data_IF_391802410696
#
_entry.id   IF_391802410696
#
_cell.length_a   1.000
_cell.length_b   1.000
_cell.length_c   1.000
_cell.angle_alpha   90.00
_cell.angle_beta   90.00
_cell.angle_gamma   90.00
#
_symmetry.space_group_name_H-M   'P 1'
#
loop_
_entity.id
_entity.type
_entity.pdbx_description
1 polymer ?
#
# COMPACT_ATOMS: atom_id res chain seq x y z
N UNK A 1 44.93 8.91 55.49
CA UNK A 1 45.67 8.66 57.10
C UNK A 1 45.34 10.45 57.65
N UNK A 2 44.55 10.80 58.34
CA UNK A 2 43.89 12.23 58.10
C UNK A 2 45.16 13.10 58.97
N UNK A 3 44.72 13.96 58.28
CA UNK A 3 46.55 15.01 58.85
C UNK A 3 46.33 15.86 60.00
N UNK A 4 47.13 16.54 59.88
CA UNK A 4 47.23 16.91 62.00
C UNK A 4 46.43 18.41 61.66
N UNK A 5 46.39 18.84 60.65
CA UNK A 5 45.34 20.71 60.59
C UNK A 5 44.36 20.39 61.21
N UNK A 6 43.74 19.25 61.24
CA UNK A 6 42.20 19.53 61.94
C UNK A 6 41.93 19.47 63.49
N UNK A 7 43.38 18.91 64.13
CA UNK A 7 43.16 19.33 65.39
C UNK A 7 43.54 20.41 65.57
N UNK A 8 44.23 21.21 65.23
CA UNK A 8 44.51 22.35 65.74
C UNK A 8 42.90 23.78 65.32
N UNK A 9 42.33 23.59 64.49
CA UNK A 9 41.87 24.60 64.58
C UNK A 9 40.64 24.14 65.28
N UNK A 10 40.06 22.88 65.85
CA UNK A 10 39.23 22.23 67.19
C UNK A 10 39.92 22.99 68.27
N UNK A 11 40.84 23.05 68.51
CA UNK A 11 41.70 23.37 69.85
C UNK A 11 41.29 25.04 70.01
N UNK A 12 41.73 25.89 69.08
CA UNK A 12 41.89 27.31 68.89
C UNK A 12 40.22 27.78 69.00
N UNK A 13 39.47 26.75 68.50
CA UNK A 13 37.51 27.17 68.43
C UNK A 13 37.62 27.13 70.23
N UNK A 14 37.91 26.21 70.60
CA UNK A 14 37.35 25.41 72.24
C UNK A 14 37.90 26.58 73.38
N UNK A 15 39.09 27.16 72.98
CA UNK A 15 40.01 28.07 73.70
C UNK A 15 38.96 29.12 73.64
N UNK A 16 39.00 30.20 72.42
CA UNK A 16 37.94 31.24 72.49
C UNK A 16 36.63 31.13 72.68
N UNK A 17 36.26 29.54 72.62
CA UNK A 17 34.82 29.60 73.14
C UNK A 17 34.93 29.36 74.75
N UNK A 18 36.02 29.15 75.64
CA UNK A 18 36.41 29.31 77.30
C UNK A 18 36.66 30.41 77.07
N UNK A 19 37.24 31.35 76.80
CA UNK A 19 37.61 32.78 77.32
C UNK A 19 36.32 33.57 77.50
N UNK A 20 35.26 33.82 76.23
CA UNK A 20 33.89 34.08 76.20
C UNK A 20 32.85 33.64 77.23
N UNK A 21 33.17 32.30 77.32
CA UNK A 21 32.22 32.53 78.49
C UNK A 21 32.74 32.64 79.85
N UNK A 22 33.86 32.60 79.97
CA UNK A 22 34.69 33.20 81.22
C UNK A 22 34.46 34.48 81.39
N UNK A 23 34.45 35.43 80.23
CA UNK A 23 33.90 36.91 80.10
C UNK A 23 32.61 37.05 80.28
N UNK A 24 31.64 35.98 80.23
CA UNK A 24 30.48 36.50 80.36
C UNK A 24 30.54 35.92 81.87
N UNK A 25 31.01 35.30 82.66
CA UNK A 25 30.59 34.92 84.06
C UNK A 25 31.29 35.93 84.72
N UNK A 26 32.58 36.66 84.15
CA UNK A 26 32.94 37.88 84.65
C UNK A 26 31.87 38.95 85.13
N UNK A 27 31.49 39.11 83.60
CA UNK A 27 30.41 40.47 83.42
C UNK A 27 29.10 40.21 84.50
N UNK A 28 28.41 39.14 84.60
CA UNK A 28 27.65 38.74 85.71
C UNK A 28 28.11 38.70 87.17
N UNK A 29 29.68 38.15 87.23
CA UNK A 29 29.85 38.56 88.66
C UNK A 29 30.28 40.10 89.17
N UNK A 30 30.63 41.09 87.93
CA UNK A 30 30.50 42.16 88.38
C UNK A 30 29.45 42.88 88.39
N UNK A 31 28.29 42.45 87.94
CA UNK A 31 26.62 43.00 87.72
C UNK A 31 26.37 42.63 89.03
N UNK A 32 26.46 41.50 90.10
CA UNK A 32 25.94 40.85 91.30
C UNK A 32 26.70 41.86 92.49
N UNK A 33 28.16 41.77 92.34
CA UNK A 33 28.88 42.76 92.56
C UNK A 33 28.62 44.34 93.25
N UNK A 34 28.21 44.50 92.12
CA UNK A 34 27.09 46.43 92.28
C UNK A 34 25.79 45.84 93.08
N UNK A 35 24.93 44.93 92.74
CA UNK A 35 24.03 44.31 93.18
C UNK A 35 24.52 44.80 94.80
N UNK A 36 25.08 43.68 95.32
CA UNK A 36 25.54 44.08 96.24
C UNK A 36 26.36 45.02 97.23
N UNK A 37 26.90 45.93 96.35
CA UNK A 37 27.07 47.69 96.64
C UNK A 37 25.63 48.53 96.41
N UNK A 38 25.09 47.74 96.08
CA UNK A 38 23.46 48.58 96.32
C UNK A 38 23.24 48.22 97.74
N UNK A 39 22.61 46.91 97.75
CA UNK A 39 22.26 46.50 99.10
C UNK A 39 23.22 46.73 99.84
N UNK A 40 24.63 46.61 100.29
CA UNK A 40 25.30 47.34 101.30
C UNK A 40 24.95 48.86 101.78
N UNK A 41 24.83 49.85 100.92
CA UNK A 41 24.60 51.36 100.82
C UNK A 41 22.98 51.37 101.28
N UNK A 42 22.04 50.21 101.34
CA UNK A 42 20.84 50.49 101.86
C UNK A 42 21.00 49.94 103.30
N UNK A 43 21.73 48.82 103.61
CA UNK A 43 22.17 48.46 104.54
C UNK A 43 22.88 49.52 105.92
N UNK A 44 23.58 50.31 105.40
CA UNK A 44 24.26 51.19 105.91
C UNK A 44 23.36 52.38 106.07
N UNK A 45 22.47 53.02 105.42
CA UNK A 45 21.03 53.90 105.53
C UNK A 45 20.43 53.42 106.46
N UNK A 46 19.98 51.63 106.83
CA UNK A 46 18.93 51.59 107.73
C UNK A 46 19.81 51.04 108.94
N UNK A 47 21.10 51.15 108.88
CA UNK A 47 22.18 51.27 110.42
C UNK A 47 21.92 52.75 111.13
N UNK A 48 22.28 53.34 110.03
CA UNK A 48 22.27 55.02 110.65
C UNK A 48 21.14 55.42 110.79
N UNK A 49 19.78 54.84 110.56
CA UNK A 49 18.50 55.62 110.90
C UNK A 49 18.08 54.27 112.33
N UNK A 50 18.81 53.20 112.49
CA UNK A 50 18.41 52.70 113.60
C UNK A 50 19.15 53.70 114.71
N UNK A 51 20.70 53.91 114.16
CA UNK A 51 21.56 54.42 115.22
C UNK A 51 21.30 55.77 116.03
N UNK A 52 20.47 56.41 114.97
CA UNK A 52 19.46 57.91 115.43
C UNK A 52 18.08 57.12 116.27
N UNK A 53 17.51 56.37 115.80
CA UNK A 53 16.65 55.82 117.25
C UNK A 53 17.13 55.09 118.27
N UNK A 54 18.22 54.82 118.57
CA UNK A 54 18.73 54.42 119.61
C UNK A 54 19.16 55.61 119.98
N UNK A 55 19.74 56.55 119.70
CA UNK A 55 20.21 57.67 120.44
C UNK A 55 18.95 58.72 121.12
N UNK A 56 17.88 58.67 120.05
CA UNK A 56 16.54 59.09 120.77
C UNK A 56 15.99 58.38 122.36
N UNK A 57 16.07 57.12 121.68
CA UNK A 57 15.94 56.06 123.15
C UNK A 57 16.09 56.23 124.48
N UNK A 58 17.94 56.72 123.53
CA UNK A 58 18.79 56.84 125.43
C UNK A 58 18.61 59.10 125.82
N UNK A 59 18.26 59.15 124.78
CA UNK A 59 17.95 60.73 125.39
C UNK A 59 15.91 60.75 126.07
N UNK A 60 15.20 59.87 125.80
CA UNK A 60 14.08 59.51 126.54
C UNK A 60 14.11 58.93 127.49
N UNK A 61 15.16 58.23 127.83
CA UNK A 61 15.89 57.63 129.22
C UNK A 61 16.63 57.95 129.99
N UNK A 62 17.16 58.97 129.84
CA UNK A 62 17.71 60.16 130.70
C UNK A 62 16.98 61.33 130.64
N UNK A 63 15.74 61.38 130.60
CA UNK A 63 14.57 62.21 130.90
C UNK A 63 13.86 61.82 131.90
N UNK A 64 13.43 60.48 131.82
CA UNK A 64 12.57 59.45 132.59
C UNK A 64 13.70 59.58 133.88
N UNK A 65 14.75 59.40 134.33
CA UNK A 65 15.55 59.23 135.20
C UNK A 65 16.12 60.23 136.33
N UNK A 66 15.03 61.33 135.74
CA UNK A 66 14.97 62.27 137.04
C UNK A 66 13.88 62.70 137.36
N UNK A 67 12.86 62.11 137.58
CA UNK A 67 11.61 62.63 137.86
C UNK A 67 10.72 61.70 138.76
N UNK A 68 11.93 60.77 139.69
CA UNK A 68 11.23 59.72 140.32
C UNK A 68 12.09 59.55 141.92
N UNK A 69 12.05 61.06 142.51
CA UNK A 69 12.39 60.68 143.74
C UNK A 69 10.81 61.67 144.66
N UNK A 70 10.79 60.49 145.90
CA UNK A 70 9.82 61.33 146.52
C UNK A 70 8.60 62.13 146.72
N UNK A 71 7.21 61.17 146.97
CA UNK A 71 6.30 61.13 148.10
C UNK A 71 5.60 59.95 147.96
N UNK A 72 6.07 58.60 149.33
CA UNK A 72 4.55 58.13 149.88
C UNK A 72 4.14 59.80 150.51
N UNK A 73 3.02 59.53 150.83
CA UNK A 73 2.43 58.54 152.52
C UNK A 73 0.81 58.22 152.48
N UNK A 74 0.91 57.40 153.25
CA UNK A 74 -0.30 56.80 154.25
C UNK A 74 -1.75 57.19 154.11
N UNK A 75 -2.15 55.78 154.95
CA UNK A 75 -3.67 55.48 154.52
C UNK A 75 -4.84 55.98 155.62
N UNK A 76 -5.24 56.68 154.95
CA UNK A 76 -6.48 57.57 155.78
C UNK A 76 -7.91 56.64 155.44
N UNK A 77 -8.30 55.62 156.28
CA UNK A 77 -9.50 55.23 156.38
C UNK A 77 -10.85 55.24 156.13
N UNK A 78 -10.22 56.80 154.82
CA UNK A 78 -11.76 57.24 153.71
C UNK A 78 -11.32 56.87 152.46
N UNK A 79 -10.32 56.38 152.29
CA UNK A 79 -9.58 55.88 150.85
C UNK A 79 -10.00 54.40 150.53
N UNK A 80 -10.72 53.61 151.26
CA UNK A 80 -11.12 52.33 150.74
C UNK A 80 -12.26 52.08 149.36
N UNK A 81 -13.47 53.60 150.12
CA UNK A 81 -14.74 53.59 148.66
C UNK A 81 -13.65 54.52 147.82
N UNK A 82 -12.82 55.55 147.46
CA UNK A 82 -11.67 56.02 146.80
C UNK A 82 -11.40 54.95 145.96
N UNK A 83 -10.72 53.42 146.52
CA UNK A 83 -10.11 52.62 145.79
C UNK A 83 -11.01 51.82 145.05
N UNK A 84 -12.20 52.05 145.70
CA UNK A 84 -13.22 50.66 145.11
C UNK A 84 -13.92 51.79 144.34
N UNK A 85 -14.10 52.89 143.89
CA UNK A 85 -14.60 53.83 143.08
C UNK A 85 -13.55 54.21 141.74
N UNK A 86 -12.06 53.69 141.82
CA UNK A 86 -10.95 53.63 141.53
C UNK A 86 -11.09 52.16 140.85
N UNK A 87 -11.44 51.68 141.28
CA UNK A 87 -11.54 49.91 141.24
C UNK A 87 -12.74 49.62 140.18
N UNK A 88 -13.93 50.25 140.37
CA UNK A 88 -14.57 49.97 139.74
C UNK A 88 -14.26 50.93 137.81
N UNK A 89 -14.17 51.86 138.25
CA UNK A 89 -13.52 52.91 136.93
C UNK A 89 -12.73 52.21 135.92
N UNK A 90 -11.54 51.72 137.01
CA UNK A 90 -10.83 50.73 136.09
C UNK A 90 -11.33 49.39 135.71
N UNK A 91 -12.46 48.63 136.39
CA UNK A 91 -13.27 47.37 135.56
C UNK A 91 -13.78 48.19 134.38
N UNK A 92 -14.50 49.39 134.51
CA UNK A 92 -15.35 49.58 133.23
C UNK A 92 -14.31 49.86 132.12
N UNK A 93 -13.35 50.90 132.65
CA UNK A 93 -12.10 51.02 131.55
C UNK A 93 -11.41 49.73 130.80
N UNK A 94 -11.84 48.50 131.93
CA UNK A 94 -10.71 47.42 131.32
C UNK A 94 -11.74 46.63 130.50
N UNK A 95 -13.20 46.73 131.08
CA UNK A 95 -14.04 46.30 130.47
C UNK A 95 -14.79 46.68 128.88
N UNK A 96 -14.50 47.96 128.81
CA UNK A 96 -14.30 49.04 127.63
C UNK A 96 -13.18 48.59 126.57
N UNK A 97 -11.57 48.17 127.26
CA UNK A 97 -10.70 47.81 126.64
C UNK A 97 -11.16 46.12 126.07
N UNK A 98 -11.72 45.58 126.69
CA UNK A 98 -12.25 44.09 125.89
C UNK A 98 -13.05 44.24 124.85
N UNK A 99 -13.73 44.72 125.06
CA UNK A 99 -15.03 45.19 124.17
C UNK A 99 -14.52 45.72 123.16
N UNK A 100 -13.18 46.53 123.12
CA UNK A 100 -12.81 47.17 121.74
C UNK A 100 -11.61 46.50 121.30
N UNK A 101 -10.79 45.47 122.07
CA UNK A 101 -10.25 44.26 121.64
C UNK A 101 -11.27 42.95 121.50
N UNK A 102 -12.47 42.87 121.23
CA UNK A 102 -13.12 42.14 120.67
C UNK A 102 -14.05 42.35 119.38
N UNK A 103 -13.72 44.14 119.45
CA UNK A 103 -14.10 44.75 118.37
C UNK A 103 -13.27 44.40 116.95
N UNK A 104 -12.08 44.78 117.45
CA UNK A 104 -10.73 44.13 116.82
C UNK A 104 -10.40 42.81 116.02
N UNK A 105 -10.67 42.20 116.79
CA UNK A 105 -10.68 40.72 116.83
C UNK A 105 -11.93 40.35 115.44
N UNK A 106 -12.94 40.45 115.92
CA UNK A 106 -14.06 40.47 114.98
C UNK A 106 -13.82 40.99 113.55
N UNK A 107 -12.94 42.20 113.82
CA UNK A 107 -12.64 42.64 112.14
C UNK A 107 -11.51 42.06 111.27
N UNK A 108 -10.99 41.66 111.82
CA UNK A 108 -9.84 41.00 111.50
C UNK A 108 -10.37 39.75 111.04
N UNK A 109 -11.15 38.69 111.58
CA UNK A 109 -11.39 37.75 111.60
C UNK A 109 -12.26 37.88 110.21
N UNK A 110 -13.06 39.17 110.09
CA UNK A 110 -13.49 39.21 108.16
C UNK A 110 -12.98 40.03 107.78
N UNK A 111 -11.76 40.80 107.96
CA UNK A 111 -10.69 40.53 106.69
C UNK A 111 -9.83 39.44 106.45
N UNK A 112 -9.44 38.46 107.34
CA UNK A 112 -8.91 37.26 107.06
C UNK A 112 -9.70 36.47 106.51
N UNK A 113 -11.01 36.34 106.66
CA UNK A 113 -12.13 35.87 105.20
C UNK A 113 -12.12 36.49 104.45
N UNK A 114 -12.54 37.51 103.99
CA UNK A 114 -12.20 38.54 102.79
C UNK A 114 -10.74 37.73 102.01
N UNK A 115 -9.30 38.15 102.75
CA UNK A 115 -8.53 37.91 101.73
C UNK A 115 -8.85 35.89 101.54
N UNK A 116 -9.14 35.03 102.13
CA UNK A 116 -8.96 33.80 101.78
C UNK A 116 -10.09 33.39 100.98
N UNK A 117 -10.99 34.08 101.22
CA UNK A 117 -12.03 34.24 99.49
C UNK A 117 -10.99 34.85 98.35
N UNK A 118 -10.81 36.13 98.33
CA UNK A 118 -10.21 36.56 97.00
C UNK A 118 -8.94 35.59 97.12
N UNK A 119 -8.00 34.91 98.03
CA UNK A 119 -6.85 34.22 97.37
C UNK A 119 -7.41 33.10 97.00
N UNK A 120 -8.65 32.05 97.21
CA UNK A 120 -9.53 30.82 96.25
C UNK A 120 -10.05 30.87 95.25
N UNK A 121 -10.24 32.37 94.81
CA UNK A 121 -10.66 33.17 93.94
C UNK A 121 -9.72 32.92 92.81
N UNK A 122 -8.51 33.48 93.55
CA UNK A 122 -7.46 34.08 92.43
C UNK A 122 -6.58 32.41 91.84
N UNK A 123 -7.05 31.56 92.95
CA UNK A 123 -6.14 30.48 92.93
C UNK A 123 -7.04 29.82 91.43
N UNK A 124 -8.51 29.38 91.76
CA UNK A 124 -9.56 28.69 90.35
C UNK A 124 -9.16 29.76 89.16
N UNK A 125 -9.16 30.74 88.93
CA UNK A 125 -8.77 31.90 88.00
C UNK A 125 -7.32 31.33 87.43
N UNK A 126 -6.01 31.39 87.94
CA UNK A 126 -4.99 30.89 88.00
C UNK A 126 -4.87 29.21 87.06
N UNK A 127 -5.73 28.20 88.06
CA UNK A 127 -5.84 26.78 87.32
C UNK A 127 -7.08 27.34 85.65
N UNK A 128 -7.93 27.99 85.58
CA UNK A 128 -8.73 28.06 84.36
C UNK A 128 -7.22 28.19 83.65
N UNK A 129 -6.60 29.31 83.76
CA UNK A 129 -5.98 30.18 82.73
C UNK A 129 -4.54 28.82 82.64
N UNK A 130 -4.25 27.67 83.31
CA UNK A 130 -3.42 26.60 82.83
C UNK A 130 -4.05 25.65 82.30
N UNK A 131 -5.18 25.83 82.18
CA UNK A 131 -6.10 24.77 81.57
C UNK A 131 -5.74 25.51 80.33
N UNK A 132 -6.13 26.71 80.18
CA UNK A 132 -6.27 27.35 78.62
C UNK A 132 -5.06 27.55 77.97
N UNK A 133 -3.88 27.55 78.89
CA UNK A 133 -2.61 27.94 78.33
C UNK A 133 -2.43 26.29 78.08
N UNK A 134 -2.96 25.40 78.33
CA UNK A 134 -2.49 23.85 78.07
C UNK A 134 -3.05 23.61 76.47
N UNK A 135 -4.34 23.67 76.86
CA UNK A 135 -4.85 23.54 75.56
C UNK A 135 -4.50 24.64 74.21
N UNK A 136 -4.16 25.87 74.50
CA UNK A 136 -3.59 26.73 73.52
C UNK A 136 -2.04 26.21 72.63
N UNK A 137 -1.32 25.29 74.06
CA UNK A 137 -0.04 24.52 73.22
C UNK A 137 -0.62 23.44 72.73
N UNK A 138 -1.24 22.72 73.08
CA UNK A 138 -1.55 21.75 72.39
C UNK A 138 -2.01 21.67 70.78
N UNK A 139 -2.90 22.62 70.73
CA UNK A 139 -3.65 23.32 69.63
C UNK A 139 -2.50 23.57 68.61
N UNK A 140 -1.93 24.57 69.40
CA UNK A 140 -0.68 24.87 68.23
C UNK A 140 0.71 24.25 67.97
N UNK A 141 0.73 23.22 68.90
CA UNK A 141 1.21 22.04 68.27
C UNK A 141 0.27 21.13 67.42
N UNK A 142 -0.73 20.61 67.42
CA UNK A 142 -1.23 20.03 66.34
C UNK A 142 -0.93 20.70 64.69
N UNK A 143 -1.15 22.27 65.14
CA UNK A 143 -1.73 23.07 64.02
C UNK A 143 -0.43 23.68 62.87
N UNK A 144 0.81 23.03 63.88
CA UNK A 144 2.64 22.95 63.45
C UNK A 144 2.61 21.75 62.71
N UNK A 145 2.09 20.60 63.24
CA UNK A 145 2.14 19.29 62.41
C UNK A 145 1.34 18.94 61.56
N UNK A 146 0.09 19.41 61.17
CA UNK A 146 -0.43 19.77 60.25
C UNK A 146 0.08 20.61 58.91
N UNK A 147 0.88 21.35 59.87
CA UNK A 147 1.44 22.41 58.38
C UNK A 147 2.67 22.02 57.86
N UNK A 148 3.40 21.02 58.84
CA UNK A 148 4.87 20.22 58.01
C UNK A 148 3.87 19.65 57.01
N UNK A 149 3.14 18.63 57.74
CA UNK A 149 2.08 17.49 56.37
C UNK A 149 1.86 18.03 55.62
N UNK A 150 1.44 19.19 54.99
CA UNK A 150 0.38 20.12 53.88
C UNK A 150 1.83 20.55 53.20
N UNK A 151 2.72 21.26 54.02
CA UNK A 151 4.40 21.35 53.28
C UNK A 151 4.99 20.70 52.52
N UNK A 152 4.97 19.25 53.21
CA UNK A 152 5.47 18.11 52.43
C UNK A 152 4.48 17.72 51.11
N UNK A 153 3.19 17.78 51.05
CA UNK A 153 2.21 17.19 49.92
C UNK A 153 2.37 17.96 49.45
N UNK A 154 2.17 19.95 49.09
CA UNK A 154 2.72 20.54 48.19
C UNK A 154 4.31 20.37 48.03
N UNK A 155 5.20 20.07 48.36
CA UNK A 155 6.30 19.76 47.33
C UNK A 155 6.49 18.75 46.83
N UNK A 156 5.72 17.74 47.19
CA UNK A 156 5.62 16.07 46.52
C UNK A 156 4.51 16.64 45.22
N UNK A 157 3.69 17.12 45.21
CA UNK A 157 3.05 17.88 43.97
C UNK A 157 3.51 18.87 43.20
N UNK A 158 4.22 19.89 43.85
CA UNK A 158 5.50 20.44 42.44
C UNK A 158 6.27 19.61 41.86
N UNK A 159 6.70 18.35 42.65
CA UNK A 159 7.89 17.44 41.96
C UNK A 159 6.89 17.13 40.71
N UNK A 160 5.52 16.15 41.31
CA UNK A 160 4.95 16.01 40.21
C UNK A 160 4.66 16.85 39.42
N UNK A 161 4.36 17.94 39.61
CA UNK A 161 3.83 18.43 38.33
C UNK A 161 4.93 18.85 37.37
N UNK A 162 5.96 19.47 38.10
CA UNK A 162 7.47 19.35 37.34
C UNK A 162 7.98 18.03 36.53
N UNK A 163 7.68 17.11 37.08
CA UNK A 163 8.26 16.04 36.24
C UNK A 163 7.02 15.94 34.78
N UNK A 164 5.96 16.06 34.80
CA UNK A 164 4.99 16.04 34.39
C UNK A 164 4.98 17.08 33.09
N UNK A 165 5.48 18.32 33.14
CA UNK A 165 6.13 19.46 32.62
C UNK A 165 7.36 18.61 31.99
N UNK A 166 8.43 18.02 32.21
CA UNK A 166 9.46 17.87 31.30
C UNK A 166 9.23 16.66 30.20
N UNK A 167 7.98 16.12 30.91
CA UNK A 167 7.58 14.94 29.78
C UNK A 167 6.84 15.09 29.14
N UNK A 168 6.05 16.62 28.67
CA UNK A 168 5.64 17.15 28.07
C UNK A 168 6.35 17.65 27.43
N UNK A 169 7.52 18.56 27.52
CA UNK A 169 8.51 18.68 26.69
C UNK A 169 9.02 17.55 25.81
N UNK A 170 9.33 16.76 26.51
CA UNK A 170 9.84 15.46 25.56
C UNK A 170 8.97 14.97 24.67
N UNK A 171 7.99 14.98 24.97
CA UNK A 171 7.03 14.60 23.85
C UNK A 171 6.71 15.17 22.95
N UNK A 172 6.72 16.60 23.13
CA UNK A 172 6.44 18.16 21.91
C UNK A 172 7.78 17.91 21.32
N UNK A 173 8.83 17.51 21.97
CA UNK A 173 9.88 17.43 20.94
C UNK A 173 10.31 16.02 19.85
N UNK A 174 9.60 14.88 20.76
CA UNK A 174 9.29 14.15 19.79
C UNK A 174 8.56 14.00 18.81
N UNK A 175 7.35 14.45 19.01
CA UNK A 175 6.46 14.73 17.91
C UNK A 175 6.43 16.37 16.64
N UNK A 176 7.20 16.93 16.85
CA UNK A 176 8.02 17.97 16.01
C UNK A 176 9.07 17.05 15.28
N UNK A 177 9.76 15.97 15.98
CA UNK A 177 10.99 15.63 15.40
C UNK A 177 10.47 14.08 13.99
N UNK A 178 9.12 13.51 14.85
CA UNK A 178 8.48 12.53 13.81
C UNK A 178 7.85 13.12 12.58
N UNK A 179 7.20 14.44 12.82
CA UNK A 179 6.74 15.15 11.92
C UNK A 179 7.65 15.74 11.02
N UNK A 180 9.16 16.17 11.09
CA UNK A 180 10.11 16.32 10.08
C UNK A 180 10.47 15.22 9.19
N UNK A 181 10.54 13.87 10.38
CA UNK A 181 10.78 13.06 9.36
C UNK A 181 10.24 12.46 8.43
N UNK A 182 8.51 12.42 8.61
CA UNK A 182 7.43 11.96 7.86
C UNK A 182 7.72 12.95 6.72
N UNK A 183 7.27 14.30 6.62
CA UNK A 183 7.64 15.43 5.45
C UNK A 183 9.13 14.94 4.43
N UNK A 184 10.15 15.01 5.05
CA UNK A 184 10.93 14.79 4.54
C UNK A 184 11.01 13.06 3.87
N UNK A 185 10.50 12.13 4.17
CA UNK A 185 10.08 11.05 3.58
C UNK A 185 9.19 11.01 2.26
N UNK A 186 8.07 11.77 3.30
CA UNK A 186 6.81 12.05 1.45
C UNK A 186 7.62 13.00 0.86
N UNK A 187 8.61 14.03 1.03
CA UNK A 187 8.98 14.82 0.02
C UNK A 187 10.09 14.11 -0.66
N UNK A 188 10.84 13.07 -0.18
CA UNK A 188 11.50 12.02 -1.22
C UNK A 188 10.71 11.11 -2.00
N UNK A 189 9.91 10.61 -1.06
CA UNK A 189 8.90 9.67 -2.17
C UNK A 189 8.06 10.24 -2.67
N UNK A 190 7.95 10.95 -3.37
CA UNK A 190 6.80 12.04 -4.12
C UNK A 190 8.04 12.58 -5.21
N UNK A 191 9.31 13.00 -5.18
CA UNK A 191 10.11 13.01 -6.30
C UNK A 191 10.75 11.90 -6.86
N UNK A 192 10.93 10.43 -6.06
CA UNK A 192 11.29 9.47 -6.70
C UNK A 192 9.88 9.25 -7.78
N UNK A 193 8.53 9.59 -7.38
CA UNK A 193 7.09 8.87 -8.13
C UNK A 193 7.72 9.85 -9.22
N UNK A 194 7.72 11.27 -9.10
CA UNK A 194 7.89 12.07 -10.27
C UNK A 194 9.19 11.71 -11.00
N UNK A 195 10.38 10.95 -10.32
CA UNK A 195 11.08 10.54 -11.89
C UNK A 195 11.13 9.61 -11.99
N UNK A 196 10.29 8.81 -11.66
CA UNK A 196 9.68 7.23 -12.15
C UNK A 196 8.83 7.20 -13.58
N UNK A 197 7.77 8.09 -12.89
CA UNK A 197 6.55 8.70 -13.74
C UNK A 197 7.36 9.66 -15.34
N UNK A 198 8.06 10.54 -14.93
CA UNK A 198 8.82 10.68 -16.57
C UNK A 198 9.25 9.82 -17.04
N UNK A 199 10.49 9.50 -16.43
CA UNK A 199 11.08 8.24 -17.28
C UNK A 199 9.42 7.34 -18.34
N UNK A 200 8.94 6.60 -17.28
CA UNK A 200 7.28 5.94 -18.10
C UNK A 200 7.13 6.62 -19.51
N UNK A 201 6.76 8.29 -18.78
CA UNK A 201 5.85 8.75 -19.76
C UNK A 201 7.28 8.99 -21.30
N UNK A 202 8.69 8.91 -20.69
CA UNK A 202 9.61 8.91 -22.09
C UNK A 202 9.74 8.12 -23.12
N UNK A 203 9.66 6.88 -22.25
CA UNK A 203 9.51 4.84 -22.63
C UNK A 203 8.37 4.93 -22.96
N UNK A 204 7.31 5.20 -22.75
CA UNK A 204 5.95 6.22 -23.53
C UNK A 204 6.21 5.99 -25.32
N UNK A 205 6.83 7.22 -24.95
CA UNK A 205 6.86 8.12 -26.59
C UNK A 205 7.48 7.54 -27.22
N UNK A 206 8.92 7.04 -26.53
CA UNK A 206 9.93 5.90 -27.59
C UNK A 206 9.12 4.72 -27.94
N UNK A 207 8.69 4.07 -27.67
CA UNK A 207 7.63 3.09 -27.76
C UNK A 207 6.97 3.09 -29.04
N UNK A 208 6.02 4.27 -28.80
CA UNK A 208 4.97 4.64 -29.43
C UNK A 208 5.94 5.29 -30.94
N UNK A 209 6.38 5.92 -30.99
CA UNK A 209 7.68 6.42 -32.14
C UNK A 209 7.62 5.45 -32.85
N UNK A 210 8.41 3.77 -31.98
CA UNK A 210 8.93 2.55 -33.05
C UNK A 210 7.65 1.69 -33.33
N UNK A 211 6.76 1.75 -32.39
CA UNK A 211 5.31 1.45 -33.15
C UNK A 211 5.02 1.93 -34.52
N UNK A 212 4.98 3.09 -34.86
CA UNK A 212 4.90 4.15 -36.00
C UNK A 212 5.72 3.51 -36.85
N UNK A 213 7.12 3.73 -36.72
CA UNK A 213 8.11 3.40 -37.53
C UNK A 213 7.58 1.58 -38.42
N UNK A 214 7.37 0.67 -37.19
CA UNK A 214 7.23 -0.62 -37.38
C UNK A 214 6.10 -0.36 -38.47
N UNK A 215 4.48 -0.03 -38.31
CA UNK A 215 3.58 0.07 -39.30
C UNK A 215 3.74 0.48 -40.78
N UNK A 216 4.49 1.80 -40.55
CA UNK A 216 4.79 1.96 -42.14
C UNK A 216 6.16 1.02 -42.67
N UNK A 217 6.96 0.74 -42.10
CA UNK A 217 7.60 -0.39 -42.55
C UNK A 217 6.48 -1.47 -43.25
N UNK A 218 5.86 -1.77 -42.14
CA UNK A 218 4.57 -2.82 -42.95
C UNK A 218 4.21 -2.54 -43.74
N UNK A 219 3.40 -1.39 -44.29
CA UNK A 219 3.01 -0.28 -45.30
C UNK A 219 3.66 -0.52 -46.17
N UNK A 220 4.96 -0.18 -46.39
CA UNK A 220 5.97 -0.52 -47.62
C UNK A 220 5.95 -1.48 -47.81
N UNK A 221 6.50 -2.42 -47.33
CA UNK A 221 6.28 -3.90 -47.75
C UNK A 221 5.16 -4.64 -47.63
N UNK A 222 4.27 -3.96 -47.71
CA UNK A 222 2.58 -4.44 -48.43
C UNK A 222 2.61 -4.42 -49.56
N UNK A 223 3.51 -2.59 -50.19
CA UNK A 223 3.35 -1.88 -51.29
C UNK A 223 4.54 -2.59 -52.12
N UNK A 224 5.11 -2.86 -51.98
CA UNK A 224 6.47 -3.81 -52.85
C UNK A 224 5.95 -4.90 -53.12
N UNK A 225 5.37 -6.09 -52.27
CA UNK A 225 4.95 -6.96 -52.45
C UNK A 225 3.72 -7.08 -53.30
N UNK A 226 2.62 -6.17 -53.35
CA UNK A 226 1.58 -5.62 -54.32
C UNK A 226 2.22 -5.60 -55.44
N UNK A 227 2.97 -4.64 -56.03
CA UNK A 227 3.95 -4.75 -56.36
C UNK A 227 4.43 -5.48 -57.86
N UNK A 228 5.62 -6.45 -56.96
CA UNK A 228 6.12 -7.53 -57.09
C UNK A 228 5.16 -8.63 -57.45
N UNK A 229 3.84 -8.88 -56.99
CA UNK A 229 2.58 -9.75 -57.59
C UNK A 229 1.79 -9.19 -58.91
N UNK A 230 1.69 -7.64 -58.85
CA UNK A 230 1.17 -7.56 -60.19
C UNK A 230 2.37 -7.67 -61.47
N UNK A 231 3.70 -7.18 -60.81
CA UNK A 231 4.70 -7.72 -62.08
C UNK A 231 5.02 -9.43 -62.35
N UNK A 232 4.37 -9.76 -61.37
CA UNK A 232 4.67 -11.57 -61.78
C UNK A 232 3.28 -12.15 -62.83
N UNK A 233 2.47 -11.55 -62.32
CA UNK A 233 1.07 -11.46 -62.87
C UNK A 233 1.09 -11.28 -64.51
N UNK A 234 1.75 -10.13 -65.04
CA UNK A 234 2.14 -9.54 -66.08
C UNK A 234 3.31 -10.58 -66.65
N UNK A 235 3.95 -10.97 -65.96
CA UNK A 235 5.30 -12.18 -66.97
C UNK A 235 4.43 -13.17 -67.02
N UNK A 236 3.49 -14.21 -66.16
CA UNK A 236 3.03 -14.99 -66.46
C UNK A 236 1.78 -15.03 -67.47
N UNK A 237 0.78 -14.02 -67.58
CA UNK A 237 0.08 -13.65 -68.71
C UNK A 237 0.60 -13.13 -70.07
N UNK A 238 2.00 -12.86 -70.08
CA UNK A 238 3.04 -12.71 -71.92
C UNK A 238 3.79 -14.45 -71.37
N UNK A 239 4.07 -15.22 -70.70
CA UNK A 239 4.54 -16.51 -71.07
C UNK A 239 3.52 -17.28 -71.10
N UNK A 240 2.18 -17.64 -71.07
CA UNK A 240 0.47 -17.78 -71.29
C UNK A 240 0.84 -17.46 -72.58
N UNK A 241 0.78 -16.57 -73.31
CA UNK A 241 0.59 -16.04 -74.73
C UNK A 241 1.27 -16.55 -75.43
N UNK A 242 2.77 -16.82 -75.20
CA UNK A 242 3.73 -17.40 -75.66
C UNK A 242 3.50 -18.73 -76.00
N UNK A 243 3.02 -19.67 -75.06
CA UNK A 243 2.39 -20.53 -74.89
C UNK A 243 1.38 -21.02 -76.02
N UNK A 244 0.35 -20.26 -75.98
CA UNK A 244 -0.32 -20.39 -77.04
C UNK A 244 -0.34 -20.23 -78.30
N UNK A 245 0.99 -18.89 -78.25
CA UNK A 245 1.59 -18.93 -80.15
C UNK A 245 2.53 -19.87 -80.33
N UNK A 246 3.25 -21.15 -79.09
CA UNK A 246 3.31 -22.35 -79.26
C UNK A 246 2.78 -23.35 -79.85
N UNK A 247 1.74 -23.29 -79.20
CA UNK A 247 0.78 -24.20 -79.30
C UNK A 247 0.39 -24.27 -80.82
N UNK A 248 -0.19 -22.80 -81.43
CA UNK A 248 -0.78 -22.52 -82.85
C UNK A 248 0.02 -23.04 -83.64
N UNK A 249 1.51 -22.24 -83.66
CA UNK A 249 2.21 -22.43 -84.25
C UNK A 249 2.84 -24.46 -83.93
N UNK A 250 2.64 -25.21 -83.21
CA UNK A 250 2.78 -26.61 -83.65
C UNK A 250 1.86 -26.97 -84.25
N UNK A 251 0.82 -26.68 -84.04
CA UNK A 251 -0.70 -26.99 -85.02
C UNK A 251 -0.17 -26.98 -86.31
N UNK A 252 -0.28 -25.35 -86.85
CA UNK A 252 -0.12 -25.50 -88.09
C UNK A 252 1.14 -26.25 -88.44
N UNK A 253 2.13 -26.23 -88.07
CA UNK A 253 3.70 -26.64 -88.94
C UNK A 253 3.01 -27.94 -89.31
N UNK A 254 2.18 -29.15 -88.16
CA UNK A 254 1.62 -30.31 -88.29
C UNK A 254 0.62 -30.26 -89.63
N UNK A 255 -0.22 -29.01 -89.98
CA UNK A 255 -1.07 -29.30 -90.88
C UNK A 255 -0.25 -28.96 -91.91
N UNK A 256 0.65 -28.12 -92.07
CA UNK A 256 1.86 -28.15 -93.01
C UNK A 256 2.56 -28.94 -93.34
N UNK A 257 3.23 -29.95 -92.92
CA UNK A 257 3.50 -31.24 -92.79
C UNK A 257 2.62 -32.01 -93.93
N UNK A 258 1.52 -32.36 -93.21
CA UNK A 258 0.47 -32.73 -94.07
C UNK A 258 -0.12 -32.69 -95.09
N UNK A 259 -0.30 -31.41 -95.11
CA UNK A 259 -0.66 -31.02 -96.67
C UNK A 259 0.55 -31.22 -97.80
N UNK A 260 1.96 -30.27 -97.39
CA UNK A 260 3.17 -31.13 -97.99
C UNK A 260 3.64 -31.93 -98.52
N UNK A 261 3.28 -33.57 -97.67
CA UNK A 261 2.59 -34.65 -97.64
C UNK A 261 1.39 -35.41 -98.85
N UNK A 262 0.47 -34.97 -98.68
CA UNK A 262 -0.68 -34.82 -99.28
C UNK A 262 -0.28 -34.46 -101.08
N UNK A 263 1.03 -33.10 -101.65
CA UNK A 263 1.09 -32.81 -102.18
C UNK A 263 1.93 -33.63 -103.22
N UNK A 264 3.17 -34.03 -102.13
CA UNK A 264 4.48 -34.94 -103.08
C UNK A 264 3.33 -36.21 -102.82
N UNK A 265 1.95 -37.19 -102.75
CA UNK A 265 1.82 -37.72 -103.02
C UNK A 265 0.84 -38.04 -104.28
N UNK A 266 -0.05 -36.68 -104.23
CA UNK A 266 -0.59 -36.38 -105.62
C UNK A 266 0.59 -36.07 -106.71
N UNK A 267 1.31 -35.47 -106.35
CA UNK A 267 2.53 -34.89 -107.43
C UNK A 267 3.45 -36.76 -108.26
N UNK A 268 3.52 -37.87 -107.04
CA UNK A 268 3.96 -38.72 -106.94
C UNK A 268 2.42 -39.90 -107.90
N UNK A 269 1.34 -39.49 -107.85
CA UNK A 269 0.47 -40.25 -108.36
C UNK A 269 0.13 -39.20 -110.22
N UNK A 270 0.15 -38.59 -110.13
CA UNK A 270 0.16 -37.83 -111.28
C UNK A 270 1.20 -38.15 -112.07
N UNK A 271 2.79 -38.33 -111.69
CA UNK A 271 3.67 -38.87 -112.44
C UNK A 271 3.80 -40.09 -112.72
N UNK A 272 3.09 -40.96 -111.92
CA UNK A 272 2.67 -42.27 -112.44
C UNK A 272 1.40 -42.50 -113.69
N UNK A 273 0.46 -41.42 -112.94
CA UNK A 273 -0.72 -41.80 -114.29
C UNK A 273 0.30 -40.82 -115.59
N UNK A 274 0.85 -40.01 -115.67
CA UNK A 274 1.45 -39.27 -117.12
C UNK A 274 2.49 -40.46 -117.13
N UNK A 275 3.19 -41.19 -116.48
CA UNK A 275 3.82 -42.38 -117.46
C UNK A 275 3.15 -43.73 -117.89
N UNK A 276 2.20 -43.69 -117.47
CA UNK A 276 1.01 -44.43 -117.65
C UNK A 276 0.75 -44.21 -119.23
N UNK A 277 0.01 -43.15 -118.73
CA UNK A 277 -0.87 -42.80 -120.43
C UNK A 277 0.61 -42.37 -121.37
N UNK A 278 1.86 -42.11 -120.83
CA UNK A 278 3.07 -41.84 -122.05
C UNK A 278 3.09 -43.39 -122.29
N UNK A 279 3.35 -44.40 -121.56
CA UNK A 279 3.09 -45.99 -121.61
C UNK A 279 2.37 -46.46 -123.10
N UNK A 280 1.00 -45.95 -122.31
CA UNK A 280 -0.12 -46.46 -123.33
C UNK A 280 -0.56 -45.57 -124.62
N UNK A 281 0.33 -44.45 -124.87
CA UNK A 281 0.22 -43.93 -125.99
C UNK A 281 1.08 -44.47 -127.20
N UNK A 282 2.58 -44.76 -126.16
CA UNK A 282 3.45 -45.57 -127.13
C UNK A 282 3.42 -47.30 -127.82
N UNK A 283 2.49 -47.68 -126.59
CA UNK A 283 2.18 -48.90 -127.16
C UNK A 283 0.25 -49.14 -127.90
N UNK A 284 -0.11 -47.40 -127.91
CA UNK A 284 -1.32 -47.39 -129.27
C UNK A 284 -0.23 -46.94 -130.14
N UNK A 285 0.50 -46.15 -130.44
CA UNK A 285 1.28 -46.57 -131.53
C UNK A 285 2.09 -47.13 -131.73
N UNK A 286 2.75 -48.56 -131.13
CA UNK A 286 3.51 -49.89 -132.12
C UNK A 286 2.04 -50.79 -132.53
N UNK A 287 0.75 -50.52 -131.58
CA UNK A 287 0.15 -51.67 -132.37
C UNK A 287 -1.08 -51.06 -133.73
N UNK A 288 -0.96 -49.81 -133.66
CA UNK A 288 -1.77 -49.41 -134.55
C UNK A 288 -0.61 -48.01 -135.74
N UNK A 289 0.05 -48.27 -135.29
CA UNK A 289 0.93 -47.50 -136.52
C UNK A 289 1.85 -46.05 -135.96
N UNK A 290 2.93 -45.58 -136.73
CA UNK A 290 3.17 -44.03 -136.18
C UNK A 290 2.18 -43.53 -136.51
N UNK A 291 1.31 -43.35 -137.74
CA UNK A 291 0.58 -42.16 -137.71
C UNK A 291 -0.66 -42.10 -136.69
N UNK A 292 -0.91 -43.44 -135.98
CA UNK A 292 -1.56 -42.78 -134.91
C UNK A 292 -1.28 -41.87 -133.50
N UNK A 293 -1.96 -41.04 -133.42
CA UNK A 293 -1.65 -39.76 -132.09
C UNK A 293 -1.31 -40.64 -130.67
N UNK A 294 -1.87 -41.80 -130.67
CA UNK A 294 -1.73 -42.76 -129.27
C UNK A 294 -2.83 -42.41 -128.35
N UNK A 295 -3.75 -41.98 -129.17
CA UNK A 295 -5.22 -41.83 -128.10
C UNK A 295 -6.04 -43.02 -128.66
N UNK A 296 -5.58 -44.24 -129.90
CA UNK A 296 -6.56 -45.01 -130.25
C UNK A 296 -7.69 -44.13 -131.40
N UNK A 297 -7.95 -42.88 -131.85
CA UNK A 297 -8.46 -42.06 -132.72
C UNK A 297 -8.18 -42.47 -134.28
N UNK A 298 -6.71 -42.83 -134.30
CA UNK A 298 -6.30 -42.86 -135.89
C UNK A 298 -6.93 -43.39 -136.68
N UNK A 299 -6.75 -43.52 -137.63
CA UNK A 299 -7.59 -44.38 -138.77
C UNK A 299 -7.51 -45.97 -139.10
N UNK A 300 -6.11 -46.40 -138.47
CA UNK A 300 -6.02 -47.78 -138.39
C UNK A 300 -7.12 -48.69 -137.20
N UNK A 301 -6.82 -48.02 -135.72
CA UNK A 301 -7.92 -48.01 -134.79
C UNK A 301 -9.31 -47.90 -135.29
N UNK A 302 -9.59 -47.12 -135.90
CA UNK A 302 -11.12 -47.07 -136.36
C UNK A 302 -11.66 -48.29 -137.20
N UNK A 303 -10.69 -48.76 -138.54
CA UNK A 303 -10.46 -49.68 -139.12
C UNK A 303 -10.69 -50.98 -138.39
N UNK A 304 -9.75 -51.24 -137.80
CA UNK A 304 -10.01 -52.70 -136.67
C UNK A 304 -11.05 -52.96 -135.84
N UNK A 305 -11.62 -51.49 -135.52
CA UNK A 305 -12.81 -51.46 -134.80
C UNK A 305 -14.29 -51.85 -135.36
N UNK A 306 -14.24 -51.17 -136.67
CA UNK A 306 -14.97 -51.61 -137.68
C UNK A 306 -15.28 -53.27 -138.20
N UNK A 307 -14.29 -53.55 -138.56
CA UNK A 307 -13.56 -54.96 -138.35
C UNK A 307 -14.34 -55.77 -137.48
N UNK A 308 -14.20 -55.57 -136.50
CA UNK A 308 -14.51 -56.02 -135.05
C UNK A 308 -15.97 -56.10 -134.66
N UNK A 309 -16.56 -54.97 -135.18
CA UNK A 309 -17.68 -54.97 -135.24
C UNK A 309 -18.61 -55.41 -136.16
N UNK A 310 -18.32 -55.30 -137.16
CA UNK A 310 -18.32 -56.82 -138.49
C UNK A 310 -18.37 -57.83 -138.02
N UNK A 311 -17.62 -58.35 -137.41
CA UNK A 311 -17.43 -59.74 -136.77
C UNK A 311 -18.64 -59.97 -135.79
N UNK A 312 -18.68 -58.95 -134.63
CA UNK A 312 -19.33 -59.19 -133.80
C UNK A 312 -21.23 -59.31 -134.11
N UNK A 313 -21.38 -58.66 -135.17
CA UNK A 313 -22.94 -58.78 -136.14
C UNK A 313 -23.00 -60.05 -136.38
N UNK A 314 -22.15 -60.92 -136.84
CA UNK A 314 -22.13 -61.90 -137.38
C UNK A 314 -21.96 -63.40 -136.62
N UNK A 315 -22.45 -63.18 -135.41
CA UNK A 315 -22.42 -64.45 -134.30
C UNK A 315 -23.66 -64.92 -133.46
N UNK A 316 -24.13 -65.87 -133.56
CA UNK A 316 -25.44 -66.00 -133.39
C UNK A 316 -25.99 -66.46 -131.78
N UNK A 317 -27.10 -65.54 -131.56
CA UNK A 317 -27.30 -64.95 -130.44
C UNK A 317 -27.25 -66.07 -128.61
N UNK A 318 -26.71 -67.58 -129.05
CA UNK A 318 -26.95 -68.68 -128.11
C UNK A 318 -25.88 -68.79 -126.72
N UNK A 319 -24.85 -67.88 -126.65
CA UNK A 319 -24.12 -68.13 -125.43
C UNK A 319 -23.90 -66.44 -124.50
N UNK A 320 -25.21 -65.89 -125.15
CA UNK A 320 -25.39 -64.58 -124.52
C UNK A 320 -26.48 -64.95 -123.22
N UNK A 321 -27.40 -65.89 -123.17
CA UNK A 321 -28.63 -66.48 -122.42
C UNK A 321 -27.82 -67.00 -121.36
N UNK A 322 -27.02 -67.90 -121.41
CA UNK A 322 -25.51 -68.00 -120.34
C UNK A 322 -25.08 -67.38 -119.17
N UNK A 323 -24.54 -66.31 -119.71
CA UNK A 323 -23.56 -65.63 -118.98
C UNK A 323 -24.94 -64.49 -118.56
N UNK A 324 -26.20 -64.47 -118.77
CA UNK A 324 -27.00 -63.80 -117.73
C UNK A 324 -27.72 -64.30 -116.88
N UNK A 325 -27.82 -65.49 -117.01
CA UNK A 325 -28.01 -67.00 -115.47
C UNK A 325 -26.87 -66.92 -114.74
N UNK A 326 -25.77 -66.73 -115.13
CA UNK A 326 -25.02 -67.03 -113.90
C UNK A 326 -25.10 -65.19 -113.58
N UNK A 327 -24.83 -63.87 -113.93
CA UNK A 327 -25.26 -62.87 -113.86
C UNK A 327 -26.17 -62.70 -112.47
N UNK A 328 -27.09 -63.41 -112.59
CA UNK A 328 -28.21 -63.30 -111.49
C UNK A 328 -28.03 -64.07 -110.14
N UNK A 329 -27.56 -65.26 -110.87
CA UNK A 329 -27.47 -65.92 -109.51
C UNK A 329 -25.99 -64.79 -108.81
N UNK A 330 -25.22 -64.46 -109.12
CA UNK A 330 -24.39 -63.86 -108.36
C UNK A 330 -24.83 -62.70 -108.22
N UNK A 331 -25.94 -61.92 -108.20
CA UNK A 331 -26.63 -61.20 -108.18
C UNK A 331 -27.23 -61.12 -106.90
N UNK A 332 -28.46 -62.49 -106.87
CA UNK A 332 -28.52 -62.92 -105.56
C UNK A 332 -27.88 -63.30 -104.84
N UNK A 333 -26.61 -63.80 -105.16
CA UNK A 333 -25.62 -63.86 -103.59
C UNK A 333 -25.17 -62.72 -102.96
N UNK A 334 -24.59 -61.86 -103.91
CA UNK A 334 -24.78 -60.28 -103.16
C UNK A 334 -25.30 -59.65 -102.32
N UNK A 335 -26.64 -59.37 -103.29
CA UNK A 335 -28.04 -59.13 -102.07
C UNK A 335 -27.69 -60.10 -101.02
N UNK A 336 -27.27 -60.99 -100.49
CA UNK A 336 -27.00 -61.81 -98.96
C UNK A 336 -26.29 -61.45 -98.17
N UNK A 337 -25.31 -61.07 -99.00
CA UNK A 337 -23.99 -60.72 -97.98
C UNK A 337 -24.47 -59.40 -97.78
N UNK A 338 -25.47 -58.29 -98.59
CA UNK A 338 -25.57 -57.12 -97.53
C UNK A 338 -26.35 -57.43 -96.77
N UNK A 339 -27.76 -58.21 -96.70
CA UNK A 339 -28.35 -58.01 -95.46
C UNK A 339 -27.96 -58.50 -94.16
N UNK A 340 -26.91 -59.51 -94.49
CA UNK A 340 -25.99 -59.89 -93.41
C UNK A 340 -25.27 -58.76 -93.26
N UNK A 341 -24.23 -57.98 -93.81
CA UNK A 341 -23.42 -56.81 -93.60
C UNK A 341 -24.55 -55.68 -92.61
N UNK A 342 -25.81 -55.30 -92.96
CA UNK A 342 -26.80 -54.70 -92.41
C UNK A 342 -27.15 -55.21 -91.16
N UNK A 343 -27.23 -56.52 -91.20
CA UNK A 343 -27.85 -56.70 -89.86
C UNK A 343 -26.51 -56.82 -88.84
N UNK A 344 -25.82 -57.17 -88.97
CA UNK A 344 -23.98 -57.02 -88.20
C UNK A 344 -24.42 -55.68 -87.96
N UNK A 345 -24.39 -54.31 -88.44
CA UNK A 345 -24.03 -53.41 -88.62
C UNK A 345 -25.02 -52.85 -87.03
N UNK A 346 -26.51 -53.50 -87.70
CA UNK A 346 -27.38 -53.23 -86.33
C UNK A 346 -27.10 -53.60 -85.13
N UNK A 347 -26.60 -54.95 -85.01
CA UNK A 347 -26.35 -55.53 -83.40
C UNK A 347 -24.94 -54.53 -83.06
N UNK A 348 -24.02 -53.78 -83.98
CA UNK A 348 -23.06 -53.12 -83.41
C UNK A 348 -23.61 -51.65 -83.11
N UNK A 349 -24.27 -51.25 -83.06
CA UNK A 349 -25.03 -50.06 -83.23
C UNK A 349 -25.48 -50.36 -81.67
N UNK A 350 -26.19 -51.80 -81.46
CA UNK A 350 -26.64 -51.70 -80.25
C UNK A 350 -26.01 -51.85 -79.35
N UNK A 351 -24.87 -52.58 -79.53
CA UNK A 351 -24.07 -52.67 -78.18
C UNK A 351 -23.02 -51.03 -77.80
N UNK A 352 -23.11 -50.34 -78.79
CA UNK A 352 -22.35 -49.40 -78.58
C UNK A 352 -23.63 -48.50 -77.99
N UNK A 353 -24.92 -48.74 -78.40
CA UNK A 353 -25.79 -48.13 -77.25
C UNK A 353 -26.04 -48.47 -75.88
N UNK A 354 -25.64 -50.17 -75.49
CA UNK A 354 -25.68 -50.44 -74.63
C UNK A 354 -24.42 -50.11 -73.83
N UNK A 355 -22.93 -50.03 -74.03
CA UNK A 355 -21.85 -50.01 -73.49
C UNK A 355 -22.22 -48.20 -72.72
N UNK A 356 -22.47 -47.56 -74.52
CA UNK A 356 -23.13 -45.81 -73.48
C UNK A 356 -24.04 -45.56 -72.64
N UNK A 357 -24.77 -46.36 -72.40
CA UNK A 357 -25.45 -46.32 -71.35
C UNK A 357 -25.49 -46.53 -69.93
N UNK A 358 -24.62 -47.68 -69.73
CA UNK A 358 -23.76 -48.59 -68.97
C UNK A 358 -22.70 -47.28 -68.46
N UNK A 359 -21.56 -46.73 -69.47
CA UNK A 359 -20.80 -45.66 -68.71
C UNK A 359 -22.09 -44.36 -68.26
N UNK A 360 -22.48 -43.83 -68.88
CA UNK A 360 -22.95 -43.22 -67.99
C UNK A 360 -24.16 -43.25 -66.94
N UNK A 361 -24.22 -43.99 -67.20
CA UNK A 361 -24.58 -44.53 -65.34
C UNK A 361 -24.17 -44.63 -64.07
N UNK A 362 -22.22 -45.27 -64.66
CA UNK A 362 -21.35 -45.38 -63.93
C UNK A 362 -20.56 -43.67 -63.61
N UNK A 363 -21.12 -42.74 -64.19
CA UNK A 363 -20.50 -41.51 -64.17
C UNK A 363 -21.17 -41.15 -63.41
N UNK A 364 -23.10 -41.26 -63.56
CA UNK A 364 -23.70 -40.70 -62.41
C UNK A 364 -23.75 -40.86 -60.96
N UNK A 365 -23.07 -42.25 -60.67
CA UNK A 365 -22.97 -43.12 -59.18
C UNK A 365 -21.48 -42.18 -59.00
N UNK A 366 -20.34 -42.18 -59.99
CA UNK A 366 -19.29 -41.95 -59.19
C UNK A 366 -19.08 -40.21 -59.00
N UNK A 367 -19.63 -39.53 -59.98
CA UNK A 367 -20.48 -37.80 -59.26
C UNK A 367 -20.95 -38.09 -57.51
N UNK A 368 -22.00 -39.11 -57.52
CA UNK A 368 -23.38 -38.74 -56.50
C UNK A 368 -22.35 -38.89 -55.00
N UNK A 369 -21.85 -40.59 -55.08
CA UNK A 369 -20.82 -41.00 -54.51
C UNK A 369 -20.01 -40.76 -54.09
N UNK A 370 -19.12 -40.04 -55.02
CA UNK A 370 -17.37 -39.51 -54.33
C UNK A 370 -17.97 -37.77 -53.62
N UNK A 371 -19.09 -37.21 -54.15
CA UNK A 371 -19.12 -35.87 -53.77
C UNK A 371 -20.15 -35.80 -52.17
N UNK A 372 -20.93 -37.06 -52.04
CA UNK A 372 -21.17 -36.73 -50.94
C UNK A 372 -20.52 -37.32 -50.01
N UNK A 373 -19.50 -38.40 -50.36
CA UNK A 373 -18.83 -38.99 -49.60
C UNK A 373 -17.44 -37.74 -48.64
N UNK A 374 -16.77 -36.89 -49.64
CA UNK A 374 -16.43 -35.38 -49.00
C UNK A 374 -16.87 -35.09 -47.98
N UNK A 375 -17.95 -34.90 -48.07
CA UNK A 375 -19.38 -33.65 -47.75
C UNK A 375 -19.71 -34.00 -46.60
N UNK A 376 -19.68 -35.96 -46.36
CA UNK A 376 -19.60 -36.06 -44.93
C UNK A 376 -18.74 -35.78 -44.35
N UNK A 377 -17.37 -36.46 -45.01
CA UNK A 377 -15.97 -36.48 -43.73
C UNK A 377 -15.98 -34.86 -43.53
N UNK A 378 -16.08 -34.16 -44.14
CA UNK A 378 -15.75 -32.65 -43.78
C UNK A 378 -16.80 -32.28 -42.86
N UNK A 379 -17.78 -32.38 -43.04
CA UNK A 379 -18.91 -32.27 -41.60
C UNK A 379 -18.08 -33.14 -40.64
N UNK A 380 -17.95 -34.28 -40.58
CA UNK A 380 -17.64 -35.12 -39.03
C UNK A 380 -16.44 -34.24 -39.13
N UNK A 381 -15.44 -33.66 -39.48
CA UNK A 381 -13.97 -33.30 -38.97
C UNK A 381 -14.52 -31.67 -38.34
N UNK A 382 -15.78 -30.85 -39.10
CA UNK A 382 -16.09 -29.76 -37.95
C UNK A 382 -16.40 -30.25 -36.69
N UNK A 383 -17.25 -31.04 -36.40
CA UNK A 383 -18.06 -32.04 -35.71
C UNK A 383 -16.99 -31.99 -34.69
N UNK A 384 -16.08 -32.68 -34.67
CA UNK A 384 -15.10 -33.48 -34.26
C UNK A 384 -14.12 -31.87 -33.57
N UNK A 385 -13.71 -31.29 -34.37
CA UNK A 385 -13.37 -29.63 -34.07
C UNK A 385 -13.94 -28.68 -32.91
N UNK A 386 -15.44 -29.09 -33.37
CA UNK A 386 -16.18 -28.22 -32.28
C UNK A 386 -16.26 -28.89 -31.41
N UNK A 387 -16.20 -30.25 -30.83
CA UNK A 387 -15.69 -30.83 -29.95
C UNK A 387 -14.90 -30.90 -28.80
N UNK A 388 -13.78 -30.56 -29.50
CA UNK A 388 -12.31 -30.61 -29.12
C UNK A 388 -11.73 -29.17 -28.28
N UNK A 389 -12.69 -28.21 -28.52
CA UNK A 389 -11.84 -27.14 -27.98
C UNK A 389 -13.55 -26.94 -26.59
N UNK A 390 -13.35 -27.69 -25.68
CA UNK A 390 -14.30 -27.19 -24.29
C UNK A 390 -13.05 -27.97 -23.47
#
# INVERSE_FOLDING_TARGET
>A
METPEIINDLSNQRVKASEQNEKKRLEAAVQELELLKRQQSVLESTLNDLQFSIDELKCERAEKEKMLEENEPEVEHGAFFKILTQLENREVELQEKIKEQKKIYADLMHEQSIVQQKNKKLQKEFETQKVHLHNDEMNSRTARDKLDVLTTEIIEKENEYHDLCELAEQLEQELVQKSEENKNANENLNENLKKQRDKLIVDLIRRQAEENDMKNKIIQTERECAARKKQQEREIKKAESINEWKIVRQKLNTIIIKSKKKLNDTLKSLESTRNKETALRAKFKELLGEDDPGDGTGQMARRMLQAEIQRLSNLPDDEYEQDLAVEREYYDSLKRQIEILENSIKKFEGYRTDILSSLDEELIQASNDGYVRLLKQDLQESIQMKNGNY
#
